data_IF_640797170983
#
_entry.id   IF_640797170983
#
_cell.length_a   1.000
_cell.length_b   1.000
_cell.length_c   1.000
_cell.angle_alpha   90.00
_cell.angle_beta   90.00
_cell.angle_gamma   90.00
#
_symmetry.space_group_name_H-M   'P 1'
#
loop_
_entity.id
_entity.type
_entity.pdbx_description
1 polymer ?
#
# COMPACT_ATOMS: atom_id res chain seq x y z
N UNK A 1 -12.45 -26.40 -7.04
CA UNK A 1 -12.21 -25.12 -5.91
C UNK A 1 -12.10 -25.31 -4.73
N UNK A 2 -11.46 -25.09 -4.10
CA UNK A 2 -10.88 -25.16 -2.29
C UNK A 2 -12.08 -24.10 -1.87
N UNK A 3 -12.42 -24.69 -0.34
CA UNK A 3 -13.30 -23.77 0.53
C UNK A 3 -12.08 -21.90 0.01
N UNK A 4 -11.05 -22.42 0.59
CA UNK A 4 -9.78 -21.52 0.64
C UNK A 4 -9.55 -20.60 -0.88
N UNK A 5 -9.83 -21.25 -1.80
CA UNK A 5 -9.83 -20.07 -3.08
C UNK A 5 -11.25 -19.53 -3.37
N UNK A 6 -12.52 -20.45 -2.72
CA UNK A 6 -13.40 -19.32 -2.92
C UNK A 6 -13.62 -18.26 -1.38
N UNK A 7 -12.76 -18.24 -0.84
CA UNK A 7 -12.39 -17.04 0.40
C UNK A 7 -11.61 -16.03 -0.46
N UNK A 8 -10.75 -16.39 -0.97
CA UNK A 8 -10.01 -15.64 -1.64
C UNK A 8 -10.25 -14.58 -2.72
N UNK A 9 -11.19 -15.71 -3.64
CA UNK A 9 -11.65 -14.98 -4.65
C UNK A 9 -12.87 -13.80 -4.32
N UNK A 10 -13.35 -14.71 -3.05
CA UNK A 10 -14.20 -13.07 -2.05
C UNK A 10 -13.74 -11.80 -1.71
N UNK A 11 -12.63 -12.36 -0.90
CA UNK A 11 -11.82 -10.88 -0.51
C UNK A 11 -11.05 -10.17 -1.61
N UNK A 12 -11.22 -10.96 -3.11
CA UNK A 12 -10.36 -9.93 -4.47
C UNK A 12 -12.02 -9.15 -4.47
N UNK A 13 -12.65 -9.48 -4.46
CA UNK A 13 -14.10 -9.15 -5.11
C UNK A 13 -14.23 -8.10 -4.57
N UNK A 14 -13.82 -8.07 -2.79
CA UNK A 14 -14.31 -6.99 -2.01
C UNK A 14 -13.55 -5.89 -1.82
N UNK A 15 -12.15 -6.42 -2.17
CA UNK A 15 -11.22 -5.20 -2.95
C UNK A 15 -11.16 -4.48 -3.80
N UNK A 16 -11.64 -5.21 -4.79
CA UNK A 16 -11.96 -4.59 -6.42
C UNK A 16 -13.35 -3.35 -5.70
N UNK A 17 -14.51 -3.84 -5.29
CA UNK A 17 -15.53 -2.89 -5.13
C UNK A 17 -15.10 -1.97 -4.23
N UNK A 18 -13.97 -2.27 -3.28
CA UNK A 18 -13.83 -0.68 -2.14
C UNK A 18 -13.07 0.22 -3.33
N UNK A 19 -12.23 -0.04 -4.45
CA UNK A 19 -11.43 0.75 -5.05
C UNK A 19 -12.55 1.08 -6.32
N UNK A 20 -13.20 0.39 -6.72
CA UNK A 20 -14.40 1.25 -7.70
C UNK A 20 -15.35 2.38 -6.66
N UNK A 21 -15.20 1.59 -5.80
CA UNK A 21 -16.50 2.92 -4.99
C UNK A 21 -15.53 4.03 -4.22
N UNK A 22 -14.09 3.77 -4.02
CA UNK A 22 -13.25 5.19 -4.02
C UNK A 22 -13.26 6.18 -5.14
N UNK A 23 -13.73 5.71 -6.43
CA UNK A 23 -13.17 6.76 -7.86
C UNK A 23 -14.63 6.80 -8.24
N UNK A 24 -15.79 5.81 -7.87
CA UNK A 24 -16.97 6.63 -8.08
C UNK A 24 -17.84 7.28 -7.30
N UNK A 25 -17.43 7.21 -6.16
CA UNK A 25 -17.96 8.21 -4.79
C UNK A 25 -17.53 8.51 -3.92
N UNK A 26 -15.97 8.70 -4.28
CA UNK A 26 -15.12 9.30 -3.23
C UNK A 26 -14.15 10.09 -3.87
N UNK A 27 -14.24 10.26 -4.93
CA UNK A 27 -13.27 11.34 -5.82
C UNK A 27 -11.32 10.90 -5.54
N UNK A 28 -11.40 9.41 -5.52
CA UNK A 28 -10.07 9.05 -5.00
C UNK A 28 -9.69 9.27 -3.83
N UNK A 29 -10.47 10.05 -2.64
CA UNK A 29 -10.01 10.53 -1.70
C UNK A 29 -10.52 9.40 -0.33
N UNK A 30 -9.55 8.77 -0.21
CA UNK A 30 -9.28 7.64 0.63
C UNK A 30 -10.11 7.87 2.03
N UNK A 31 -9.85 8.86 2.69
CA UNK A 31 -10.67 9.48 3.97
C UNK A 31 -12.14 9.94 3.58
N UNK A 32 -12.93 9.85 3.11
CA UNK A 32 -13.68 10.10 2.50
C UNK A 32 -14.72 8.65 2.46
N UNK A 33 -14.12 7.41 2.62
CA UNK A 33 -14.27 6.10 2.92
C UNK A 33 -14.63 5.89 4.18
N UNK A 34 -15.24 4.84 4.48
CA UNK A 34 -15.77 4.21 6.10
C UNK A 34 -14.33 3.61 6.66
N UNK A 35 -14.45 3.60 7.61
CA UNK A 35 -12.76 2.53 8.08
C UNK A 35 -12.37 1.12 7.44
N UNK A 36 -13.90 0.54 7.02
CA UNK A 36 -13.28 -1.21 6.75
C UNK A 36 -12.63 -0.88 5.29
N UNK A 37 -13.76 0.09 4.48
CA UNK A 37 -13.37 0.20 2.94
C UNK A 37 -12.14 0.63 2.76
N UNK A 38 -11.70 1.91 3.77
CA UNK A 38 -10.12 2.05 4.00
C UNK A 38 -9.26 1.19 3.77
N UNK A 39 -9.32 0.12 4.94
CA UNK A 39 -8.44 -0.75 5.01
C UNK A 39 -8.41 -1.78 3.87
N UNK A 40 -9.62 -2.10 3.62
CA UNK A 40 -9.42 -3.05 1.88
C UNK A 40 -8.36 -2.20 0.36
N UNK A 41 -8.50 -1.20 0.41
CA UNK A 41 -8.00 0.11 -0.47
C UNK A 41 -6.49 0.07 0.41
N UNK A 42 -6.19 -0.48 1.20
CA UNK A 42 -5.02 0.08 1.48
C UNK A 42 -3.90 -1.25 0.82
N UNK A 43 -4.70 -2.28 1.09
CA UNK A 43 -4.24 -3.90 1.14
C UNK A 43 -4.44 -3.69 -0.64
N UNK A 44 -5.32 -3.25 -1.14
CA UNK A 44 -5.22 -3.54 -2.58
C UNK A 44 -4.22 -2.78 -3.20
N UNK A 45 -3.75 -1.58 -3.17
CA UNK A 45 -2.59 -0.14 -3.22
C UNK A 45 -1.22 -1.67 -3.10
N UNK A 46 -1.09 -1.93 -1.80
CA UNK A 46 0.24 -2.78 -1.82
C UNK A 46 0.17 -3.82 -2.43
N UNK A 47 -0.73 -4.60 -2.79
CA UNK A 47 -0.78 -5.69 -3.43
C UNK A 47 -0.19 -5.26 -4.76
N UNK A 48 -1.26 -4.20 -5.69
CA UNK A 48 -0.91 -3.83 -6.74
C UNK A 48 0.38 -2.82 -7.22
N UNK A 49 1.08 -2.49 -6.03
CA UNK A 49 2.16 -1.27 -6.40
C UNK A 49 3.57 -2.06 -5.88
N UNK A 50 3.71 -3.04 -5.26
CA UNK A 50 4.49 -4.18 -4.49
C UNK A 50 4.42 -4.99 -5.29
N UNK A 51 4.10 -5.71 -6.08
CA UNK A 51 3.72 -6.51 -7.54
C UNK A 51 4.52 -5.74 -8.48
N UNK A 52 4.11 -4.61 -8.73
CA UNK A 52 4.60 -3.94 -10.23
C UNK A 52 5.79 -3.27 -10.27
N UNK A 53 6.32 -2.74 -8.74
CA UNK A 53 7.60 -1.77 -8.87
C UNK A 53 8.37 -1.53 -7.09
N UNK A 54 8.01 -3.18 -6.18
CA UNK A 54 8.15 -3.22 -5.48
C UNK A 54 8.05 -1.69 -3.59
N UNK A 55 8.64 -2.26 -2.83
CA UNK A 55 8.30 -1.01 -1.91
C UNK A 55 8.51 0.87 -2.75
N UNK A 56 9.35 0.40 -3.50
CA UNK A 56 9.38 1.92 -3.73
C UNK A 56 7.80 2.61 -4.24
N UNK A 57 7.67 2.06 -5.58
CA UNK A 57 6.65 2.36 -6.21
C UNK A 57 5.46 2.82 -5.34
N UNK A 58 5.35 1.74 -4.19
CA UNK A 58 4.04 1.99 -3.24
C UNK A 58 4.03 3.11 -2.63
N UNK A 59 5.28 3.23 -1.77
CA UNK A 59 5.77 4.34 -1.31
C UNK A 59 5.70 6.04 -2.13
N UNK A 60 6.04 5.87 -3.18
CA UNK A 60 5.93 6.62 -4.32
C UNK A 60 4.57 7.13 -4.71
N UNK A 61 3.68 6.38 -4.80
CA UNK A 61 2.21 6.37 -5.46
C UNK A 61 1.42 7.36 -3.75
N UNK A 62 2.00 6.77 -2.70
CA UNK A 62 0.81 6.60 -1.63
C UNK A 62 1.52 7.04 -0.44
N UNK A 63 2.89 7.49 -0.26
CA UNK A 63 3.67 8.14 0.71
C UNK A 63 3.86 6.84 2.07
N UNK A 64 4.75 7.78 2.88
CA UNK A 64 4.80 6.76 4.05
C UNK A 64 3.99 6.74 4.79
N UNK A 65 2.89 7.85 5.49
CA UNK A 65 1.32 7.46 6.02
C UNK A 65 0.94 6.32 5.72
N UNK A 66 1.01 6.05 4.19
CA UNK A 66 -0.02 4.94 3.74
C UNK A 66 0.96 3.37 4.24
N UNK A 67 1.98 3.80 3.86
CA UNK A 67 2.77 2.24 4.21
C UNK A 67 2.39 2.08 5.63
N UNK A 68 2.73 3.15 6.65
CA UNK A 68 2.50 3.10 8.18
C UNK A 68 0.77 2.69 8.27
N UNK A 69 -0.09 2.73 7.85
CA UNK A 69 -1.37 2.33 7.67
C UNK A 69 -1.50 0.76 7.27
N UNK A 70 -1.00 0.74 5.87
CA UNK A 70 -1.37 -0.93 5.94
C UNK A 70 -0.30 -1.73 6.97
N UNK A 71 0.81 -1.29 7.13
CA UNK A 71 1.22 -2.55 7.99
C UNK A 71 0.05 -2.71 9.55
N UNK A 72 -0.35 -1.06 10.26
CA UNK A 72 -1.39 -1.45 11.20
C UNK A 72 -2.88 -2.27 10.58
N UNK A 73 -2.78 -2.46 9.08
CA UNK A 73 -4.46 -3.43 9.08
C UNK A 73 -3.70 -4.91 8.97
N UNK A 74 -2.81 -5.04 8.05
CA UNK A 74 -2.04 -6.39 8.51
C UNK A 74 -2.06 -7.05 9.58
N UNK A 75 -1.40 -5.86 10.55
CA UNK A 75 -1.27 -6.54 11.59
C UNK A 75 -2.77 -6.93 12.67
N UNK A 76 -3.68 -6.54 12.28
CA UNK A 76 -4.75 -6.15 13.08
C UNK A 76 -5.65 -7.76 11.96
N UNK A 77 -5.55 -8.44 10.76
CA UNK A 77 -5.46 -9.53 10.51
C UNK A 77 -4.75 -11.29 10.56
N UNK A 78 -3.51 -10.38 11.20
CA UNK A 78 -2.44 -11.66 11.71
C UNK A 78 -1.42 -11.60 10.49
N UNK A 79 -1.38 -10.58 9.42
CA UNK A 79 -0.38 -11.16 8.47
C UNK A 79 0.82 -10.27 9.32
N UNK A 80 1.53 -10.32 10.28
CA UNK A 80 2.12 -10.19 10.88
C UNK A 80 3.60 -9.98 10.17
N UNK A 81 3.95 -10.83 9.63
CA UNK A 81 5.19 -11.03 8.68
C UNK A 81 5.31 -10.04 7.89
N UNK A 82 4.47 -9.77 6.69
CA UNK A 82 3.91 -9.07 5.22
C UNK A 82 4.01 -7.85 6.11
N UNK A 83 3.35 -7.41 7.19
CA UNK A 83 3.34 -5.71 7.93
C UNK A 83 4.74 -5.33 8.10
N UNK A 84 5.86 -6.38 8.83
CA UNK A 84 7.32 -6.73 9.07
C UNK A 84 7.89 -6.19 8.07
N UNK A 85 7.62 -7.10 6.49
CA UNK A 85 8.81 -6.92 5.81
C UNK A 85 8.24 -5.66 4.97
N UNK A 86 7.18 -4.71 4.69
CA UNK A 86 6.49 -3.40 4.67
C UNK A 86 7.17 -2.38 5.13
N UNK A 87 7.51 -2.62 6.40
CA UNK A 87 7.77 -1.72 7.66
C UNK A 87 9.29 -1.62 7.42
N UNK A 88 10.42 -2.78 7.48
CA UNK A 88 11.53 -2.41 7.07
C UNK A 88 12.11 -2.22 5.78
N UNK A 89 11.41 -2.49 4.92
CA UNK A 89 11.28 -1.83 3.31
C UNK A 89 11.10 -0.52 3.32
N UNK A 90 9.85 -0.19 3.80
CA UNK A 90 10.21 1.96 3.96
C UNK A 90 10.86 2.14 4.75
N UNK A 91 11.16 1.62 5.67
CA UNK A 91 12.43 2.15 6.84
C UNK A 91 13.66 2.26 5.97
N UNK A 92 14.34 1.01 5.67
CA UNK A 92 15.35 1.26 4.58
C UNK A 92 14.80 2.54 3.47
N UNK A 93 14.49 2.33 2.69
CA UNK A 93 13.64 3.46 1.97
C UNK A 93 14.08 4.82 2.38
N UNK A 94 13.75 5.04 3.20
CA UNK A 94 12.99 6.37 3.95
C UNK A 94 14.36 7.10 4.66
N UNK A 95 15.92 6.16 4.92
CA UNK A 95 16.93 6.36 5.31
C UNK A 95 17.76 6.78 4.21
N UNK A 96 17.44 5.58 2.70
CA UNK A 96 18.43 6.61 1.49
C UNK A 96 18.03 8.02 0.99
N UNK A 97 16.19 8.05 0.96
CA UNK A 97 15.75 9.12 0.48
C UNK A 97 16.65 10.17 1.42
N UNK A 98 16.64 10.40 2.90
CA UNK A 98 17.38 10.98 3.63
C UNK A 98 18.44 11.26 3.20
N UNK A 99 19.85 10.01 3.24
CA UNK A 99 20.91 10.76 2.71
C UNK A 99 21.11 10.95 1.00
N UNK A 100 20.04 10.93 0.47
CA UNK A 100 20.25 11.50 -0.83
C UNK A 100 20.08 12.97 -1.13
N UNK A 101 19.56 13.39 0.08
CA UNK A 101 18.40 14.88 0.67
C UNK A 101 19.58 15.27 0.58
N UNK A 102 20.65 15.14 1.88
CA UNK A 102 21.74 15.08 2.41
C UNK A 102 22.89 15.09 1.38
N UNK A 103 22.86 14.73 0.34
CA UNK A 103 23.75 15.29 -0.95
C UNK A 103 23.16 15.84 -1.90
N UNK A 104 22.31 16.78 -1.58
CA UNK A 104 21.33 17.71 -2.20
C UNK A 104 20.48 17.10 -3.87
N UNK A 105 20.66 15.61 -3.60
CA UNK A 105 19.83 14.96 -4.57
C UNK A 105 18.19 15.04 -4.57
N UNK A 106 17.41 15.01 -5.77
CA UNK A 106 15.92 15.03 -5.18
C UNK A 106 15.85 13.78 -5.82
N UNK A 107 14.98 12.88 -5.29
CA UNK A 107 14.44 11.88 -5.75
C UNK A 107 13.52 11.35 -7.03
N UNK A 108 12.82 12.75 -7.36
CA UNK A 108 12.39 12.88 -8.91
C UNK A 108 13.43 13.14 -9.82
N UNK A 109 14.52 13.32 -9.91
CA UNK A 109 15.42 13.63 -10.24
C UNK A 109 16.19 12.01 -11.11
N UNK A 110 16.10 11.22 -10.09
CA UNK A 110 16.88 9.63 -9.63
C UNK A 110 15.48 8.96 -10.16
N UNK A 111 14.51 9.02 -11.06
CA UNK A 111 13.21 8.42 -11.63
C UNK A 111 13.46 8.34 -13.47
N UNK A 112 13.67 9.09 -13.66
CA UNK A 112 13.48 9.52 -15.29
C UNK A 112 14.42 8.51 -15.56
N UNK A 113 14.47 7.38 -15.25
CA UNK A 113 14.70 5.62 -16.22
C UNK A 113 13.37 5.18 -15.54
#
# INVERSE_FOLDING_TARGET
MTDTDTQADRFEQMMRQAVDKLFEQHDGKLESMDGREQELVLIWRAEADIGNGGILQFVCNWGFPAAEKTCSVLKKIGAVHSAMLIHRAADALGKEIRHLQSEGKNLKEMWDI
#
